data_IF_552473580799
#
_entry.id   IF_552473580799
#
_cell.length_a   1.000
_cell.length_b   1.000
_cell.length_c   1.000
_cell.angle_alpha   90.00
_cell.angle_beta   90.00
_cell.angle_gamma   90.00
#
_symmetry.space_group_name_H-M   'P 1'
#
loop_
_entity.id
_entity.type
_entity.pdbx_description
1 polymer ?
#
# COMPACT_ATOMS: atom_id res chain seq x y z
N UNK A 1 -20.05 -17.77 -0.27
CA UNK A 1 -20.01 -16.61 -1.38
C UNK A 1 -18.52 -15.94 -0.64
N UNK A 2 -17.82 -16.29 -0.97
CA UNK A 2 -16.16 -15.13 -1.06
C UNK A 2 -16.04 -13.88 -1.99
N UNK A 3 -17.09 -12.94 -2.25
CA UNK A 3 -16.88 -11.79 -2.69
C UNK A 3 -16.83 -10.43 -2.35
N UNK A 4 -15.97 -10.61 -1.11
CA UNK A 4 -15.22 -9.52 -0.36
C UNK A 4 -14.54 -8.89 -1.29
N UNK A 5 -14.68 -8.14 -2.22
CA UNK A 5 -14.19 -6.90 -3.03
C UNK A 5 -12.88 -6.58 -1.97
N UNK A 6 -11.70 -7.53 -2.22
CA UNK A 6 -10.09 -6.67 -1.35
C UNK A 6 -9.72 -5.24 -1.76
N UNK A 7 -10.63 -4.73 -1.45
CA UNK A 7 -10.39 -2.84 -1.17
C UNK A 7 -8.75 -2.52 -1.18
N UNK A 8 -7.81 -2.93 -1.66
CA UNK A 8 -6.65 -2.41 -1.84
C UNK A 8 -6.67 -1.29 -1.76
N UNK A 9 -5.96 -0.15 -1.14
CA UNK A 9 -5.59 1.32 -1.42
C UNK A 9 -4.24 1.38 -1.00
N UNK A 10 -3.37 2.31 -1.62
CA UNK A 10 -2.19 2.52 -1.44
C UNK A 10 -2.01 3.90 -2.17
N UNK A 11 -1.86 5.49 -1.21
CA UNK A 11 -1.45 6.17 -1.63
C UNK A 11 -0.68 6.84 -1.46
N UNK A 12 -0.12 8.17 -1.37
CA UNK A 12 0.98 9.22 -1.23
C UNK A 12 0.20 10.52 -0.54
N UNK A 13 0.56 10.60 0.43
CA UNK A 13 0.45 12.05 1.35
C UNK A 13 1.66 12.74 1.11
N UNK A 14 1.29 14.13 0.85
CA UNK A 14 2.66 14.95 1.56
C UNK A 14 2.47 16.48 2.63
N UNK A 15 2.97 16.20 3.56
CA UNK A 15 2.80 17.46 4.52
C UNK A 15 4.51 18.01 4.42
N UNK A 16 4.93 19.01 5.89
CA UNK A 16 5.31 19.35 6.35
C UNK A 16 6.52 19.04 6.59
N UNK A 17 6.55 17.35 6.71
CA UNK A 17 7.75 16.46 7.23
C UNK A 17 8.08 15.70 6.28
N UNK A 18 7.26 15.91 4.97
CA UNK A 18 7.56 14.98 3.84
C UNK A 18 6.65 14.01 2.86
N UNK A 19 6.96 13.22 2.45
CA UNK A 19 6.08 12.40 1.98
C UNK A 19 5.68 11.05 2.46
N UNK A 20 4.48 10.31 2.30
CA UNK A 20 4.28 9.22 3.50
C UNK A 20 3.31 7.94 2.17
N UNK A 21 3.49 7.16 2.46
CA UNK A 21 3.01 6.10 2.17
C UNK A 21 1.69 5.38 2.43
N UNK A 22 0.74 5.81 2.94
CA UNK A 22 -0.26 4.92 3.37
C UNK A 22 -0.83 3.83 2.81
N UNK A 23 -1.63 3.05 3.11
CA UNK A 23 -2.01 1.51 2.36
C UNK A 23 -3.21 1.55 4.11
N UNK A 24 -4.53 0.66 2.71
CA UNK A 24 -5.28 -0.30 3.37
C UNK A 24 -5.20 -1.35 2.44
N UNK A 25 -5.88 -3.01 3.23
CA UNK A 25 -5.53 -4.26 3.12
C UNK A 25 -6.73 -4.72 3.61
N UNK A 26 -7.82 -4.95 3.29
CA UNK A 26 -8.94 -5.70 3.76
C UNK A 26 -8.85 -5.55 5.54
N UNK A 27 -9.11 -4.53 5.88
CA UNK A 27 -8.72 -4.06 7.44
C UNK A 27 -6.98 -3.66 8.11
N UNK A 28 -6.31 -4.30 7.44
CA UNK A 28 -5.03 -3.73 7.76
C UNK A 28 -4.62 -2.14 6.98
N UNK A 29 -4.20 -1.95 7.77
CA UNK A 29 -3.70 -0.15 7.76
C UNK A 29 -1.93 0.02 8.00
N UNK A 30 -1.39 0.92 7.35
CA UNK A 30 -0.47 1.16 7.70
C UNK A 30 0.06 2.37 6.51
N UNK A 31 1.30 2.82 7.65
CA UNK A 31 2.10 4.08 6.75
C UNK A 31 3.50 4.04 6.79
N UNK A 32 4.21 4.52 5.37
CA UNK A 32 5.81 4.12 5.64
C UNK A 32 6.42 5.69 5.16
N UNK A 33 7.02 6.09 5.83
CA UNK A 33 8.00 7.47 6.01
C UNK A 33 8.49 8.03 6.97
N UNK A 34 8.54 9.66 6.92
CA UNK A 34 8.45 10.62 5.95
C UNK A 34 9.79 10.26 4.80
N UNK A 35 9.44 10.00 3.42
CA UNK A 35 10.57 10.03 2.05
C UNK A 35 10.66 11.84 1.87
N UNK A 36 11.76 12.00 2.13
CA UNK A 36 12.26 13.65 1.41
C UNK A 36 11.84 13.76 0.32
N UNK A 37 11.74 13.10 -0.96
CA UNK A 37 11.92 12.82 -2.62
C UNK A 37 10.26 12.49 -2.83
N UNK A 38 9.49 13.16 -3.31
CA UNK A 38 8.48 12.36 -3.91
C UNK A 38 8.31 11.67 -4.71
N UNK A 39 9.71 11.36 -5.46
CA UNK A 39 10.18 9.91 -6.57
C UNK A 39 10.47 9.25 -5.57
N UNK A 40 11.10 9.13 -4.48
CA UNK A 40 11.61 7.86 -3.46
C UNK A 40 9.85 7.22 -3.25
N UNK A 41 8.88 8.25 -2.87
CA UNK A 41 7.73 7.92 -1.76
C UNK A 41 6.57 7.01 -3.27
N UNK A 42 6.56 7.71 -4.20
CA UNK A 42 6.07 6.75 -5.36
C UNK A 42 6.94 5.68 -5.96
N UNK A 43 8.08 5.63 -5.80
CA UNK A 43 8.48 4.22 -5.67
C UNK A 43 8.21 3.10 -4.50
N UNK A 44 8.48 3.68 -3.04
CA UNK A 44 7.28 3.01 -2.42
C UNK A 44 6.13 2.22 -2.75
N UNK A 45 5.49 3.19 -3.10
CA UNK A 45 4.31 3.33 -3.18
C UNK A 45 3.96 2.20 -4.62
N UNK A 46 4.35 2.23 -5.54
CA UNK A 46 4.21 1.08 -6.26
C UNK A 46 4.72 -0.31 -6.01
N UNK A 47 6.17 -0.35 -4.97
CA UNK A 47 6.27 -1.51 -4.23
C UNK A 47 5.59 -1.91 -3.54
N UNK A 48 4.77 -1.31 -2.82
CA UNK A 48 3.98 -1.74 -1.44
C UNK A 48 2.55 -2.31 -2.21
N UNK A 49 1.98 -1.55 -3.40
CA UNK A 49 0.87 -1.75 -4.00
C UNK A 49 1.20 -3.60 -4.64
N UNK A 50 2.22 -3.81 -5.23
CA UNK A 50 2.36 -5.09 -5.88
C UNK A 50 2.36 -6.09 -4.56
N UNK A 51 3.48 -5.81 -3.66
CA UNK A 51 3.55 -6.97 -2.66
C UNK A 51 1.94 -6.78 -1.81
N UNK A 52 1.34 -6.22 -1.89
CA UNK A 52 -0.42 -6.43 -1.24
C UNK A 52 -1.04 -7.22 -2.57
N UNK A 53 -0.98 -6.96 -3.67
CA UNK A 53 -1.87 -7.64 -4.89
C UNK A 53 -1.24 -9.09 -4.71
N UNK A 54 0.24 -9.32 -5.35
CA UNK A 54 0.77 -10.60 -5.40
C UNK A 54 0.87 -11.57 -4.18
N UNK A 55 0.38 -10.78 -2.66
CA UNK A 55 0.05 -11.59 -1.33
C UNK A 55 -1.59 -11.82 -1.61
N UNK A 56 -2.28 -10.87 -2.50
CA UNK A 56 -3.53 -11.96 -2.51
C UNK A 56 -3.54 -12.75 -3.40
N UNK A 57 -2.70 -13.34 -4.07
CA UNK A 57 -2.26 -14.06 -4.84
C UNK A 57 -2.21 -15.84 -4.01
N UNK A 58 -1.76 -15.68 -2.89
CA UNK A 58 -0.96 -16.69 -2.23
C UNK A 58 -1.74 -17.62 -0.78
N UNK A 59 -2.91 -16.94 -0.82
CA UNK A 59 -3.99 -17.22 0.23
C UNK A 59 -4.88 -18.17 0.05
N UNK A 60 -4.68 -18.70 -1.35
CA UNK A 60 -5.48 -19.57 -1.97
C UNK A 60 -5.24 -20.67 -2.33
N UNK A 61 -3.99 -21.48 -2.03
CA UNK A 61 -3.36 -22.69 -2.53
C UNK A 61 -2.76 -23.38 -1.38
N UNK A 62 -4.43 -23.60 -0.28
CA UNK A 62 -3.73 -24.89 0.47
C UNK A 62 -5.27 -25.07 1.08
#
# INVERSE_FOLDING_TARGET
MPNKNRALSVVVRSDERGHWVEWNNDGETGSLGPYQDADMADNVRLAKERELTDNVGHINDV
#
